data_IF_759590408994
#
_entry.id   IF_759590408994
#
_cell.length_a   1.000
_cell.length_b   1.000
_cell.length_c   1.000
_cell.angle_alpha   90.00
_cell.angle_beta   90.00
_cell.angle_gamma   90.00
#
_symmetry.space_group_name_H-M   'P 1'
#
loop_
_entity.id
_entity.type
_entity.pdbx_description
1 polymer ?
#
# COMPACT_ATOMS: atom_id res chain seq x y z
N UNK A 1 -28.85 14.91 -8.11
CA UNK A 1 -28.45 14.18 -9.01
C UNK A 1 -26.43 13.54 -8.65
N UNK A 2 -25.86 14.83 -8.21
CA UNK A 2 -24.30 14.91 -7.49
C UNK A 2 -24.25 13.62 -6.73
N UNK A 3 -25.16 14.19 -5.97
CA UNK A 3 -25.19 12.46 -4.34
C UNK A 3 -25.05 11.18 -4.98
N UNK A 4 -26.11 11.27 -5.98
CA UNK A 4 -26.19 9.25 -6.15
C UNK A 4 -24.55 8.87 -6.93
N UNK A 5 -24.24 9.93 -7.73
CA UNK A 5 -22.82 9.99 -8.53
C UNK A 5 -21.69 9.70 -7.35
N UNK A 6 -22.05 10.30 -6.81
CA UNK A 6 -20.62 10.72 -5.44
C UNK A 6 -20.90 9.14 -4.68
N UNK A 7 -22.04 8.73 -4.41
CA UNK A 7 -22.29 7.51 -3.77
C UNK A 7 -21.76 6.06 -4.54
N UNK A 8 -21.72 6.26 -5.65
CA UNK A 8 -21.71 5.17 -6.82
C UNK A 8 -20.31 4.71 -6.86
N UNK A 9 -19.52 6.42 -7.02
CA UNK A 9 -18.13 6.58 -7.26
C UNK A 9 -17.08 6.03 -5.98
N UNK A 10 -17.94 6.40 -4.86
CA UNK A 10 -17.13 5.81 -3.52
C UNK A 10 -17.77 4.40 -3.32
N UNK A 11 -18.70 4.05 -3.90
CA UNK A 11 -18.61 2.40 -3.45
C UNK A 11 -18.11 1.89 -4.72
N UNK A 12 -17.84 2.24 -5.66
CA UNK A 12 -16.72 1.29 -6.74
C UNK A 12 -15.33 1.70 -6.14
N UNK A 13 -14.67 2.49 -5.75
CA UNK A 13 -13.61 3.14 -5.27
C UNK A 13 -13.40 2.18 -3.68
N UNK A 14 -14.01 1.80 -3.48
CA UNK A 14 -14.20 0.59 -1.56
C UNK A 14 -14.40 -0.26 -2.48
N UNK A 15 -15.15 -0.81 -3.26
CA UNK A 15 -15.06 -2.29 -3.97
C UNK A 15 -13.86 -2.69 -4.75
N UNK A 16 -13.56 -1.98 -5.52
CA UNK A 16 -11.93 -2.21 -6.60
C UNK A 16 -11.37 -1.44 -5.93
N UNK A 17 -10.97 -0.06 -5.90
CA UNK A 17 -10.04 0.89 -5.75
C UNK A 17 -9.24 0.15 -4.74
N UNK A 18 -9.85 0.14 -2.96
CA UNK A 18 -9.21 -0.35 -1.57
C UNK A 18 -8.33 -1.36 -2.11
N UNK A 19 -9.02 -2.21 -2.15
CA UNK A 19 -8.59 -4.11 -2.52
C UNK A 19 -7.52 -4.30 -3.73
N UNK A 20 -7.73 -3.49 -4.81
CA UNK A 20 -6.54 -3.23 -5.39
C UNK A 20 -5.56 -2.25 -5.49
N UNK A 21 -5.57 -1.50 -4.60
CA UNK A 21 -4.87 -0.37 -4.22
C UNK A 21 -3.85 -1.20 -3.26
N UNK A 22 -4.12 -2.23 -2.21
CA UNK A 22 -3.80 -3.13 -1.01
C UNK A 22 -3.23 -4.23 -1.78
N UNK A 23 -3.52 -4.96 -2.71
CA UNK A 23 -2.81 -5.96 -3.49
C UNK A 23 -1.61 -5.35 -4.13
N UNK A 24 -1.53 -4.33 -4.76
CA UNK A 24 -0.22 -3.64 -5.35
C UNK A 24 0.49 -3.48 -4.57
N UNK A 25 0.01 -2.66 -3.26
CA UNK A 25 0.91 -2.26 -2.33
C UNK A 25 2.03 -3.62 -1.75
N UNK A 26 0.87 -4.92 -1.24
CA UNK A 26 1.54 -5.86 -0.65
C UNK A 26 2.57 -6.44 -1.95
N UNK A 27 2.26 -6.32 -2.79
CA UNK A 27 2.94 -6.87 -4.22
C UNK A 27 4.26 -6.99 -4.44
N UNK A 28 4.89 -5.42 -4.10
CA UNK A 28 6.09 -4.77 -4.03
C UNK A 28 7.10 -5.68 -3.26
N UNK A 29 6.12 -5.55 -2.04
CA UNK A 29 6.75 -6.30 -0.83
C UNK A 29 7.22 -8.22 -0.86
N UNK A 30 6.21 -8.48 -1.57
CA UNK A 30 5.82 -10.10 -1.64
C UNK A 30 7.08 -10.02 -2.88
N UNK A 31 7.55 -9.44 -4.20
CA UNK A 31 8.29 -10.00 -5.08
C UNK A 31 9.46 -9.97 -4.09
N UNK A 32 9.87 -8.77 -3.96
CA UNK A 32 11.50 -8.71 -3.10
C UNK A 32 11.81 -9.96 -2.11
N UNK A 33 10.87 -10.48 -1.02
CA UNK A 33 11.24 -11.37 -0.31
C UNK A 33 11.07 -12.82 -1.26
N UNK A 34 10.70 -12.97 -2.12
CA UNK A 34 9.96 -14.33 -2.48
C UNK A 34 10.99 -14.43 -3.80
N UNK A 35 11.87 -13.24 -3.76
CA UNK A 35 13.41 -13.39 -5.17
C UNK A 35 13.14 -13.98 -6.21
N UNK A 36 11.63 -14.44 -6.70
CA UNK A 36 11.00 -15.37 -8.04
C UNK A 36 11.29 -14.84 -9.76
N UNK A 37 11.91 -13.64 -9.33
CA UNK A 37 11.97 -13.01 -10.77
C UNK A 37 13.35 -12.29 -10.82
N UNK A 38 13.86 -12.86 -11.74
CA UNK A 38 15.12 -11.79 -12.39
C UNK A 38 15.31 -10.28 -12.46
N UNK A 39 14.12 -10.26 -12.67
CA UNK A 39 13.61 -8.51 -12.10
C UNK A 39 12.42 -8.10 -11.43
N UNK A 40 13.22 -7.31 -10.23
CA UNK A 40 12.17 -7.08 -9.36
C UNK A 40 12.05 -5.28 -9.01
N UNK A 41 10.92 -4.83 -9.30
CA UNK A 41 10.90 -3.22 -9.03
C UNK A 41 10.38 -2.98 -7.92
N UNK A 42 10.81 -2.09 -7.46
CA UNK A 42 10.63 -1.38 -5.93
C UNK A 42 10.47 -0.24 -5.91
N UNK A 43 9.35 0.19 -5.85
CA UNK A 43 8.37 1.68 -5.51
C UNK A 43 8.32 1.97 -4.41
N UNK A 44 7.70 3.27 -3.96
CA UNK A 44 7.32 3.32 -2.57
C UNK A 44 5.49 3.07 -1.98
N UNK A 45 5.16 2.70 -3.12
CA UNK A 45 3.62 2.50 -3.28
C UNK A 45 3.29 1.11 -1.55
N UNK A 46 4.04 0.81 -1.62
CA UNK A 46 4.18 -0.39 -0.46
C UNK A 46 3.58 0.57 0.96
N UNK A 47 4.29 1.80 0.96
CA UNK A 47 4.00 2.73 2.38
C UNK A 47 2.32 2.97 2.55
N UNK A 48 1.44 3.07 1.61
CA UNK A 48 -0.14 3.53 1.59
C UNK A 48 -0.67 2.56 2.14
N UNK A 49 0.02 1.38 2.16
CA UNK A 49 -1.10 0.30 2.69
C UNK A 49 -1.38 0.69 4.16
N UNK A 50 -0.97 1.20 4.99
CA UNK A 50 -1.30 1.23 6.33
C UNK A 50 -3.14 2.34 6.37
N UNK A 51 -2.58 3.47 5.37
CA UNK A 51 -3.87 3.99 5.43
C UNK A 51 -5.39 3.29 4.56
N UNK A 52 -4.68 2.35 3.32
CA UNK A 52 -5.70 1.38 2.84
C UNK A 52 -5.98 0.54 3.87
N UNK A 53 -5.29 0.03 4.65
CA UNK A 53 -5.98 -1.23 5.79
C UNK A 53 -7.15 0.22 6.56
N UNK A 54 -6.51 1.19 6.99
CA UNK A 54 -7.54 1.79 7.91
C UNK A 54 -9.16 2.21 7.28
N UNK A 55 -9.21 2.77 5.98
CA UNK A 55 -9.83 3.09 5.28
C UNK A 55 -10.84 1.67 4.65
N UNK A 56 -10.33 0.47 4.45
CA UNK A 56 -10.89 -0.92 4.22
C UNK A 56 -11.80 -1.14 5.93
N UNK A 57 -11.10 -0.98 7.01
CA UNK A 57 -11.59 -1.25 8.10
C UNK A 57 -12.73 -0.35 8.63
N UNK A 58 -12.51 0.86 7.83
CA UNK A 58 -13.65 1.79 8.17
C UNK A 58 -14.87 1.17 7.64
N UNK A 59 -15.01 0.83 5.66
CA UNK A 59 -15.94 0.27 4.95
C UNK A 59 -16.61 -1.29 5.76
N UNK A 60 -15.58 -2.19 6.33
CA UNK A 60 -15.81 -3.29 6.88
C UNK A 60 -16.96 -2.70 7.81
N UNK A 61 -16.55 -2.43 9.07
CA UNK A 61 -17.44 -1.52 10.19
C UNK A 61 -18.70 -0.59 9.62
N UNK A 62 -18.65 0.01 8.94
CA UNK A 62 -19.68 0.96 8.23
C UNK A 62 -20.93 -0.44 7.43
N UNK A 63 -20.38 -1.25 6.76
CA UNK A 63 -21.39 -2.20 6.13
C UNK A 63 -21.79 -3.07 7.25
N UNK A 64 -20.99 -3.42 8.10
CA UNK A 64 -21.59 -4.58 9.37
C UNK A 64 -22.53 -4.02 9.70
N UNK A 65 -22.80 -2.08 10.89
CA UNK A 65 -23.54 -1.72 10.94
C UNK A 65 -25.09 -1.55 9.99
N UNK A 66 -24.85 -1.52 8.82
CA UNK A 66 -25.74 -1.40 8.12
C UNK A 66 -26.65 -3.03 7.65
N UNK A 67 -25.62 -3.85 7.60
CA UNK A 67 -26.23 -4.95 7.76
C UNK A 67 -27.48 -5.71 8.99
N UNK A 68 -26.49 -5.57 9.87
CA UNK A 68 -27.45 -5.77 11.19
C UNK A 68 -28.27 -4.42 11.92
N UNK A 69 -28.63 -3.67 11.41
CA UNK A 69 -29.76 -2.81 11.29
C UNK A 69 -29.53 -2.05 12.79
N UNK A 70 -28.52 -2.64 13.27
CA UNK A 70 -27.87 -1.66 13.95
C UNK A 70 -26.89 -0.36 14.07
N UNK A 71 -27.57 0.68 14.92
CA UNK A 71 -26.56 2.21 14.83
C UNK A 71 -25.37 1.63 15.68
N UNK A 72 -24.32 2.07 15.27
CA UNK A 72 -23.19 1.35 15.94
C UNK A 72 -22.88 3.05 16.66
N UNK A 73 -23.32 2.96 17.95
CA UNK A 73 -23.15 4.08 18.76
C UNK A 73 -21.63 3.67 19.89
N UNK A 74 -20.68 4.24 18.93
CA UNK A 74 -19.55 4.74 19.60
C UNK A 74 -19.21 5.94 20.33
N UNK A 75 -18.82 5.87 21.40
CA UNK A 75 -18.49 6.26 22.31
C UNK A 75 -17.69 7.58 21.96
N UNK A 76 -17.43 8.47 22.81
CA UNK A 76 -16.95 10.09 21.75
C UNK A 76 -15.07 9.88 21.51
N UNK A 77 -15.12 9.18 23.07
CA UNK A 77 -13.52 8.37 22.45
C UNK A 77 -13.27 7.57 21.66
N UNK A 78 -14.15 6.36 21.03
CA UNK A 78 -14.32 6.01 19.77
C UNK A 78 -14.55 6.60 18.79
N UNK A 79 -15.21 7.70 18.55
CA UNK A 79 -14.81 8.60 17.11
C UNK A 79 -14.10 9.25 17.05
N UNK A 80 -13.01 9.81 18.09
CA UNK A 80 -11.76 10.80 18.03
C UNK A 80 -11.02 9.11 17.88
N UNK A 81 -10.92 8.12 18.23
CA UNK A 81 -9.89 7.13 17.67
C UNK A 81 -9.81 6.56 16.13
N UNK A 82 -11.00 6.69 15.74
CA UNK A 82 -11.59 6.17 14.60
C UNK A 82 -11.41 7.45 13.77
N UNK A 83 -12.11 8.54 14.11
CA UNK A 83 -11.70 9.73 12.97
C UNK A 83 -9.93 10.74 12.81
N UNK A 84 -9.83 10.45 13.55
CA UNK A 84 -8.59 11.33 14.36
C UNK A 84 -7.36 10.88 14.20
N UNK A 85 -7.28 9.61 15.58
CA UNK A 85 -6.09 9.07 15.96
C UNK A 85 -5.37 7.55 15.38
N UNK A 86 -6.00 7.39 14.49
CA UNK A 86 -6.02 6.35 13.52
C UNK A 86 -5.49 6.65 12.25
N UNK A 87 -6.45 7.62 11.68
CA UNK A 87 -5.59 8.08 10.70
C UNK A 87 -4.34 8.67 10.67
N UNK A 88 -3.87 9.59 12.21
CA UNK A 88 -2.90 9.68 11.63
C UNK A 88 -1.97 8.92 12.28
N UNK A 89 -1.97 8.07 13.29
CA UNK A 89 -1.71 6.90 13.11
C UNK A 89 -0.72 6.14 12.01
N UNK A 90 -1.76 6.20 11.08
CA UNK A 90 -1.39 5.12 9.62
C UNK A 90 -0.66 6.22 8.73
N UNK A 91 -0.76 7.45 8.86
CA UNK A 91 -0.04 8.38 8.22
C UNK A 91 1.49 8.34 8.92
N UNK A 92 1.91 8.40 9.75
CA UNK A 92 2.64 8.08 10.82
C UNK A 92 3.30 6.88 10.25
N UNK A 93 2.77 5.53 10.22
CA UNK A 93 3.14 4.37 10.24
C UNK A 93 3.27 4.11 9.05
N UNK A 94 2.74 5.04 7.90
CA UNK A 94 2.93 4.89 6.49
C UNK A 94 4.57 5.51 6.03
N UNK A 95 4.63 6.88 6.30
CA UNK A 95 6.05 7.49 6.60
C UNK A 95 7.15 6.36 7.16
N UNK A 96 6.93 6.49 8.00
CA UNK A 96 8.15 5.33 8.94
C UNK A 96 8.06 3.92 7.84
N UNK A 97 7.05 3.32 7.12
CA UNK A 97 7.20 2.52 6.06
C UNK A 97 8.32 2.74 4.85
N UNK A 98 7.73 3.83 4.63
CA UNK A 98 8.72 4.53 3.33
C UNK A 98 10.29 5.00 3.85
N UNK A 99 10.20 5.28 4.78
CA UNK A 99 11.52 5.73 5.81
C UNK A 99 13.08 4.46 5.84
N UNK A 100 11.53 3.53 6.34
CA UNK A 100 12.74 2.15 7.12
C UNK A 100 12.66 0.92 6.10
N UNK A 101 11.17 0.21 5.67
CA UNK A 101 11.23 -0.40 4.61
C UNK A 101 11.76 -0.48 3.32
N UNK A 102 11.39 0.89 2.77
CA UNK A 102 12.41 0.57 1.84
C UNK A 102 13.95 0.52 1.40
N UNK A 103 14.55 1.25 1.91
CA UNK A 103 16.11 0.48 2.61
C UNK A 103 16.17 -0.51 2.60
N UNK A 104 15.78 -1.31 3.80
CA UNK A 104 15.81 -2.94 4.27
C UNK A 104 15.54 -3.50 2.79
N UNK A 105 14.93 -2.95 2.07
CA UNK A 105 14.55 -4.08 0.40
C UNK A 105 15.04 -4.12 -0.17
N UNK A 106 15.99 -2.63 -0.23
CA UNK A 106 17.06 -2.45 -1.26
C UNK A 106 18.27 -3.49 -0.99
N UNK A 107 18.78 -3.25 0.50
CA UNK A 107 19.79 -4.36 1.15
C UNK A 107 19.84 -5.35 1.02
N UNK A 108 18.54 -6.25 1.06
CA UNK A 108 17.75 -7.19 0.71
C UNK A 108 18.36 -7.68 -0.44
N UNK A 109 17.63 -7.15 -1.39
CA UNK A 109 17.90 -7.14 -2.58
C UNK A 109 19.45 -7.04 -3.52
N UNK A 110 20.33 -6.66 -2.78
CA UNK A 110 22.10 -6.00 -3.09
C UNK A 110 22.45 -7.68 -2.49
N UNK A 111 21.96 -8.04 -1.32
CA UNK A 111 23.11 -9.09 -0.41
C UNK A 111 22.50 -10.39 -1.42
N UNK A 112 21.32 -10.60 -2.18
CA UNK A 112 21.06 -11.49 -3.14
C UNK A 112 21.41 -11.46 -4.37
N UNK A 113 22.52 -10.43 -4.56
CA UNK A 113 23.28 -10.15 -6.02
C UNK A 113 21.83 -9.23 -6.79
N UNK A 114 21.30 -8.84 -6.50
CA UNK A 114 20.84 -7.95 -7.86
C UNK A 114 21.02 -6.79 -7.61
N UNK A 115 21.34 -5.91 -9.05
CA UNK A 115 21.53 -4.67 -8.84
C UNK A 115 20.80 -3.51 -9.68
N UNK A 116 20.72 -2.68 -8.94
CA UNK A 116 19.79 -1.25 -9.78
C UNK A 116 19.96 -1.49 -10.49
N UNK A 117 19.36 -1.44 -12.14
CA UNK A 117 19.66 -1.27 -13.52
C UNK A 117 19.08 -0.04 -13.59
N UNK A 118 18.02 0.52 -13.12
CA UNK A 118 17.57 2.06 -13.72
C UNK A 118 16.26 2.14 -12.68
N UNK A 119 16.24 3.56 -12.57
CA UNK A 119 15.18 4.28 -12.01
C UNK A 119 14.05 4.82 -12.57
N UNK A 120 12.78 4.35 -12.93
CA UNK A 120 11.79 4.71 -13.88
C UNK A 120 11.21 6.34 -12.85
N UNK A 121 11.33 7.14 -13.43
CA UNK A 121 10.84 8.45 -12.82
C UNK A 121 9.34 8.26 -13.01
N UNK A 122 8.34 8.56 -11.95
CA UNK A 122 7.33 8.55 -12.38
C UNK A 122 7.07 9.67 -13.27
N UNK A 123 6.09 10.04 -14.46
CA UNK A 123 5.15 10.63 -15.22
C UNK A 123 4.54 11.73 -14.57
N UNK A 124 3.95 11.02 -13.74
CA UNK A 124 2.63 12.07 -12.78
C UNK A 124 3.17 11.92 -11.10
N UNK A 125 2.69 13.40 -10.72
CA UNK A 125 3.10 13.21 -9.40
C UNK A 125 2.53 12.08 -8.24
N UNK A 126 1.31 11.47 -8.76
CA UNK A 126 0.53 10.78 -7.91
C UNK A 126 1.16 9.50 -7.73
N UNK A 127 2.54 9.31 -8.96
CA UNK A 127 2.71 7.77 -9.31
C UNK A 127 3.89 7.90 -8.33
N UNK A 128 4.45 7.05 -7.04
CA UNK A 128 6.32 7.30 -6.61
C UNK A 128 7.34 6.50 -7.87
N UNK A 129 8.18 7.20 -7.57
CA UNK A 129 9.43 6.81 -8.91
C UNK A 129 9.60 4.95 -8.53
N UNK A 130 9.92 4.44 -9.21
CA UNK A 130 10.28 2.92 -9.08
C UNK A 130 11.33 2.29 -9.65
N UNK A 131 12.23 2.18 -8.84
CA UNK A 131 13.58 1.24 -8.53
C UNK A 131 13.11 -0.39 -9.61
N UNK A 132 13.92 -0.55 -10.87
CA UNK A 132 14.08 -1.59 -11.40
C UNK A 132 15.89 -2.32 -10.86
N UNK A 133 15.91 -3.28 -10.14
CA UNK A 133 16.84 -4.33 -9.70
C UNK A 133 16.66 -5.60 -10.76
N UNK A 134 17.75 -6.20 -11.06
CA UNK A 134 18.20 -7.09 -11.61
C UNK A 134 19.10 -7.85 -11.35
N UNK A 135 18.75 -9.25 -11.15
CA UNK A 135 19.83 -10.60 -11.10
C UNK A 135 20.74 -10.96 -11.61
N UNK A 136 22.06 -9.99 -11.29
CA UNK A 136 23.45 -10.23 -11.86
C UNK A 136 23.77 -11.76 -11.96
N UNK A 137 23.42 -12.78 -13.04
CA UNK A 137 24.02 -13.99 -13.41
C UNK A 137 25.55 -13.69 -13.17
N UNK A 138 26.08 -13.72 -12.10
CA UNK A 138 27.75 -14.15 -12.53
C UNK A 138 27.77 -15.36 -13.79
N UNK A 139 28.29 -14.80 -14.78
CA UNK A 139 28.94 -15.41 -15.68
C UNK A 139 29.96 -16.13 -14.82
N UNK A 140 29.70 -17.30 -14.48
CA UNK A 140 30.51 -18.50 -13.87
C UNK A 140 31.09 -18.85 -15.32
N UNK A 141 32.47 -18.10 -15.86
CA UNK A 141 32.70 -18.86 -16.91
C UNK A 141 33.54 -20.34 -16.38
N UNK A 142 32.67 -21.55 -16.68
CA UNK A 142 33.31 -23.08 -16.63
C UNK A 142 32.81 -23.57 -18.23
#
# INVERSE_FOLDING_TARGET
>A
MVNKLSYLCGALLCIFGLPFGLYLSFEDIYNVYSLNSSIIEVSYFFAISPIIIWLISIVIIGNFSLLSKRKISLSDLGKKTLGVYMPLGALIISVLMGYYLKPAMVNYLIDHGYQLKETIRASAPWRPDTDIYVLEKKNTGL
#
